data_IF_640689341793
#
_entry.id   IF_640689341793
#
_cell.length_a   1.000
_cell.length_b   1.000
_cell.length_c   1.000
_cell.angle_alpha   90.00
_cell.angle_beta   90.00
_cell.angle_gamma   90.00
#
_symmetry.space_group_name_H-M   'P 1'
#
loop_
_entity.id
_entity.type
_entity.pdbx_description
1 polymer ?
#
# COMPACT_ATOMS: atom_id res chain seq x y z
N UNK A 1 8.75 -3.75 -20.76
CA UNK A 1 8.82 -4.16 -19.12
C UNK A 1 9.20 -5.40 -18.86
N UNK A 2 10.24 -4.55 -17.73
CA UNK A 2 10.99 -5.95 -16.70
C UNK A 2 10.35 -5.63 -15.73
N UNK A 3 10.00 -6.97 -14.78
CA UNK A 3 9.50 -6.72 -13.82
C UNK A 3 11.05 -7.33 -12.77
N UNK A 4 11.55 -6.77 -11.55
CA UNK A 4 12.28 -7.08 -10.86
C UNK A 4 11.66 -7.00 -9.17
N UNK A 5 13.08 -7.38 -8.34
CA UNK A 5 12.54 -7.51 -6.92
C UNK A 5 14.00 -6.86 -5.94
N UNK A 6 13.65 -5.78 -5.28
CA UNK A 6 14.30 -5.34 -3.95
C UNK A 6 15.22 -5.99 -3.03
N UNK A 7 14.49 -7.37 -2.70
CA UNK A 7 14.72 -8.80 -2.28
C UNK A 7 14.59 -9.87 -3.26
N UNK A 8 16.26 -10.44 -2.93
CA UNK A 8 15.93 -11.89 -4.07
C UNK A 8 16.11 -11.75 -5.52
N UNK A 9 15.49 -12.46 -6.51
CA UNK A 9 15.52 -12.61 -7.77
C UNK A 9 14.47 -12.40 -8.48
N UNK A 10 14.40 -12.17 -9.76
CA UNK A 10 15.07 -11.71 -10.43
C UNK A 10 15.43 -10.16 -9.99
N UNK A 11 16.72 -9.73 -9.64
CA UNK A 11 17.03 -8.40 -8.25
C UNK A 11 17.20 -7.34 -9.86
N UNK A 12 17.25 -6.14 -9.21
CA UNK A 12 17.69 -5.16 -10.15
C UNK A 12 18.33 -4.58 -10.56
N UNK A 13 20.10 -4.74 -10.23
CA UNK A 13 20.61 -5.28 -10.59
C UNK A 13 21.13 -6.06 -12.19
N UNK A 14 20.67 -7.53 -11.94
CA UNK A 14 20.49 -8.36 -12.88
C UNK A 14 19.60 -7.93 -14.13
N UNK A 15 18.50 -6.83 -13.87
CA UNK A 15 17.38 -6.40 -14.59
C UNK A 15 18.09 -5.23 -15.39
N UNK A 16 18.83 -4.08 -14.52
CA UNK A 16 19.53 -3.21 -15.19
C UNK A 16 20.54 -3.57 -16.28
N UNK A 17 21.59 -4.61 -15.85
CA UNK A 17 22.52 -5.38 -17.07
C UNK A 17 22.13 -5.69 -17.85
N UNK A 18 20.60 -6.63 -17.57
CA UNK A 18 19.58 -6.94 -19.44
C UNK A 18 19.66 -5.86 -19.52
N UNK A 19 18.58 -5.45 -19.72
CA UNK A 19 18.23 -4.24 -20.28
C UNK A 19 19.39 -3.88 -21.03
N UNK A 20 20.77 -3.22 -20.07
CA UNK A 20 21.63 -2.53 -20.78
C UNK A 20 22.65 -3.78 -22.32
N UNK A 21 22.47 -4.27 -21.62
CA UNK A 21 23.08 -5.13 -22.84
C UNK A 21 22.18 -5.63 -23.88
N UNK A 22 20.80 -5.16 -24.23
CA UNK A 22 19.76 -4.96 -24.91
C UNK A 22 19.87 -3.81 -25.80
N UNK A 23 21.06 -2.90 -25.40
CA UNK A 23 20.72 -1.88 -26.04
C UNK A 23 20.01 -0.55 -25.60
N UNK A 24 19.22 -0.98 -24.59
CA UNK A 24 18.35 0.22 -23.78
C UNK A 24 19.60 1.24 -23.29
N UNK A 25 19.18 2.63 -23.81
CA UNK A 25 20.07 3.72 -23.18
C UNK A 25 19.09 4.48 -22.37
N UNK A 26 17.96 4.64 -22.34
CA UNK A 26 16.92 5.39 -21.34
C UNK A 26 15.98 3.79 -20.27
N UNK A 27 15.82 4.10 -19.00
CA UNK A 27 15.64 3.14 -18.37
C UNK A 27 14.32 4.36 -17.46
N UNK A 28 12.99 3.82 -17.45
CA UNK A 28 12.17 4.11 -16.44
C UNK A 28 11.96 3.20 -15.28
N UNK A 29 12.10 3.68 -14.21
CA UNK A 29 11.92 2.54 -12.90
C UNK A 29 11.15 2.80 -12.08
N UNK A 30 9.98 2.18 -11.75
CA UNK A 30 8.77 2.31 -11.43
C UNK A 30 8.64 1.30 -10.08
N UNK A 31 8.95 2.28 -8.72
CA UNK A 31 8.89 1.51 -7.71
C UNK A 31 7.29 1.21 -7.70
N UNK A 32 6.46 0.06 -7.34
CA UNK A 32 5.61 -0.45 -7.02
C UNK A 32 4.61 0.11 -5.71
N UNK A 33 4.86 0.72 -4.61
CA UNK A 33 5.15 1.45 -3.75
C UNK A 33 4.05 3.33 -3.69
N UNK A 34 3.09 3.23 -3.94
CA UNK A 34 2.45 4.46 -3.89
C UNK A 34 2.92 5.30 -3.53
N UNK A 35 2.53 5.33 -2.16
CA UNK A 35 3.25 6.31 -1.35
C UNK A 35 4.67 6.12 -0.62
N UNK A 36 5.53 6.85 -1.03
CA UNK A 36 6.83 6.99 -0.96
C UNK A 36 7.55 6.48 0.48
N UNK A 37 8.61 5.71 1.05
CA UNK A 37 8.80 5.86 2.05
C UNK A 37 10.33 5.57 2.53
N UNK A 38 10.90 5.84 3.02
CA UNK A 38 12.62 5.67 3.55
C UNK A 38 12.92 4.02 3.03
N UNK A 39 12.10 3.38 3.79
CA UNK A 39 12.09 1.93 3.91
C UNK A 39 11.44 1.02 2.87
N UNK A 40 11.14 1.91 1.73
CA UNK A 40 10.51 1.20 0.82
C UNK A 40 11.09 1.72 -0.80
N UNK A 41 10.21 3.00 -1.13
CA UNK A 41 10.83 3.65 -2.37
C UNK A 41 12.38 4.17 -2.30
N UNK A 42 12.94 4.57 -1.47
CA UNK A 42 13.96 5.26 -1.11
C UNK A 42 14.94 3.81 -1.46
N UNK A 43 14.80 2.47 -0.68
CA UNK A 43 15.70 1.50 -0.63
C UNK A 43 15.86 0.89 -2.30
N UNK A 44 14.61 1.13 -2.83
CA UNK A 44 14.97 0.79 -4.66
C UNK A 44 15.54 1.87 -5.26
N UNK A 45 15.60 2.86 -4.94
CA UNK A 45 16.60 4.05 -5.57
C UNK A 45 18.04 3.62 -4.91
N UNK A 46 18.14 3.50 -4.26
CA UNK A 46 19.67 3.01 -3.46
C UNK A 46 20.50 1.75 -4.28
N UNK A 47 19.43 0.54 -4.96
CA UNK A 47 20.00 -0.53 -5.10
C UNK A 47 20.02 -0.31 -6.83
N UNK A 48 19.04 1.02 -7.42
CA UNK A 48 19.68 1.17 -9.13
C UNK A 48 20.60 1.96 -9.01
N UNK A 49 21.04 3.09 -8.08
CA UNK A 49 22.18 3.78 -7.84
C UNK A 49 23.79 2.87 -7.54
N UNK A 50 23.33 2.00 -6.61
CA UNK A 50 24.53 0.92 -6.66
C UNK A 50 24.96 0.22 -7.69
N UNK A 51 24.34 0.24 -8.76
CA UNK A 51 24.18 -0.21 -9.88
C UNK A 51 25.26 0.15 -10.86
N UNK A 52 24.62 1.30 -10.93
CA UNK A 52 24.87 2.00 -11.99
C UNK A 52 26.21 2.65 -11.71
N UNK A 53 26.72 3.16 -10.32
CA UNK A 53 27.99 3.16 -9.93
C UNK A 53 29.22 2.28 -10.01
N UNK A 54 28.56 1.30 -10.75
CA UNK A 54 29.58 0.18 -10.90
C UNK A 54 29.50 0.15 -12.40
N UNK A 55 28.88 0.58 -13.39
CA UNK A 55 29.03 0.59 -14.90
C UNK A 55 29.85 1.50 -15.37
N UNK A 56 30.66 1.58 -16.32
CA UNK A 56 31.48 2.14 -17.12
C UNK A 56 30.83 3.07 -18.17
N UNK A 57 29.60 2.72 -18.84
CA UNK A 57 28.59 3.25 -19.50
C UNK A 57 27.17 3.67 -18.53
N UNK A 58 26.49 4.37 -18.06
CA UNK A 58 25.32 4.41 -17.47
C UNK A 58 24.37 5.03 -18.70
N UNK A 59 23.17 4.38 -18.54
CA UNK A 59 21.86 4.94 -19.24
C UNK A 59 21.47 6.29 -18.36
N UNK A 60 20.89 6.53 -19.33
CA UNK A 60 19.69 7.66 -18.46
C UNK A 60 18.53 7.01 -17.23
N UNK A 61 18.33 7.23 -16.32
CA UNK A 61 17.41 6.62 -15.46
C UNK A 61 16.34 7.54 -15.45
N UNK A 62 14.76 7.26 -15.28
CA UNK A 62 14.26 8.04 -14.70
C UNK A 62 13.31 7.78 -13.52
N UNK A 63 13.20 7.71 -12.53
CA UNK A 63 13.00 7.10 -11.29
C UNK A 63 11.76 7.61 -10.49
N UNK A 64 10.73 7.16 -10.74
CA UNK A 64 8.92 7.77 -10.56
C UNK A 64 9.13 7.99 -8.92
N UNK A 65 9.15 8.73 -8.23
CA UNK A 65 9.56 8.83 -6.74
C UNK A 65 8.01 8.22 -5.68
N UNK A 66 6.56 8.43 -6.39
CA UNK A 66 5.27 8.16 -5.78
C UNK A 66 4.44 8.65 -6.88
N UNK A 67 3.10 7.92 -6.52
CA UNK A 67 2.07 8.48 -7.22
C UNK A 67 1.04 7.97 -6.34
N UNK A 68 0.56 8.89 -4.87
CA UNK A 68 -0.21 8.34 -4.26
C UNK A 68 -1.76 9.68 -4.64
N UNK A 69 -1.13 10.13 -5.14
CA UNK A 69 -2.47 11.23 -5.51
C UNK A 69 -3.06 11.13 -7.26
N UNK A 70 -1.95 10.31 -7.80
CA UNK A 70 -2.60 10.25 -9.30
C UNK A 70 -3.65 10.41 -9.12
N UNK A 71 -4.30 10.50 -10.58
CA UNK A 71 -5.76 10.76 -10.48
C UNK A 71 -6.44 9.19 -11.04
N UNK A 72 -5.28 8.68 -11.87
CA UNK A 72 -5.93 7.34 -12.55
C UNK A 72 -5.70 6.19 -11.66
N UNK A 73 -4.94 6.46 -10.26
CA UNK A 73 -4.45 5.65 -9.55
C UNK A 73 -5.50 5.88 -8.91
N UNK A 74 -6.28 6.87 -7.94
CA UNK A 74 -7.47 7.22 -7.33
C UNK A 74 -8.47 6.74 -8.09
N UNK A 75 -9.11 6.98 -8.83
CA UNK A 75 -9.44 6.57 -9.97
C UNK A 75 -9.80 4.63 -10.18
N UNK A 76 -8.95 4.01 -9.84
CA UNK A 76 -8.73 3.21 -10.35
C UNK A 76 -9.38 1.98 -8.75
N UNK A 77 -8.95 3.00 -7.52
CA UNK A 77 -8.85 2.56 -6.42
C UNK A 77 -10.71 2.41 -5.72
N UNK A 78 -11.28 3.97 -6.67
CA UNK A 78 -12.83 3.97 -6.46
C UNK A 78 -13.35 2.87 -7.17
N UNK A 79 -13.04 2.72 -8.22
CA UNK A 79 -13.93 1.50 -9.30
C UNK A 79 -13.62 0.47 -8.51
N UNK A 80 -12.83 0.12 -7.91
CA UNK A 80 -12.74 -1.25 -7.18
C UNK A 80 -13.44 -1.40 -5.60
N UNK A 81 -13.81 0.04 -5.31
CA UNK A 81 -14.45 0.14 -4.18
C UNK A 81 -15.62 -0.12 -4.73
N UNK A 82 -16.23 0.58 -5.77
CA UNK A 82 -17.28 0.37 -6.49
C UNK A 82 -18.16 -0.64 -6.96
N UNK A 83 -17.19 -2.01 -7.31
CA UNK A 83 -17.42 -2.69 -7.70
C UNK A 83 -17.41 -3.63 -6.74
N UNK A 84 -16.56 -3.86 -5.81
CA UNK A 84 -16.75 -4.79 -4.27
C UNK A 84 -18.22 -4.55 -3.42
N UNK A 85 -18.42 -3.59 -3.58
CA UNK A 85 -19.83 -3.15 -2.84
C UNK A 85 -20.84 -3.12 -3.88
N UNK A 86 -21.39 -3.62 -5.00
CA UNK A 86 -21.93 -4.31 -5.59
C UNK A 86 -22.44 -5.66 -5.57
N UNK A 87 -21.42 -5.96 -5.15
CA UNK A 87 -20.78 -7.48 -5.19
C UNK A 87 -21.54 -8.39 -3.60
N UNK A 88 -21.16 -7.48 -2.50
CA UNK A 88 -21.48 -7.62 -1.41
C UNK A 88 -23.19 -7.62 -1.23
N UNK A 89 -23.66 -8.16 -0.16
CA UNK A 89 -25.04 -8.27 -0.23
C UNK A 89 -25.42 -7.53 1.01
N UNK A 90 -24.75 -6.76 1.58
CA UNK A 90 -24.48 -5.90 2.79
C UNK A 90 -24.29 -4.87 2.28
N UNK A 91 -24.46 -3.20 3.29
CA UNK A 91 -24.03 -2.35 3.30
C UNK A 91 -23.23 -1.78 4.21
N UNK A 92 -21.87 -1.45 4.01
CA UNK A 92 -20.51 -1.22 4.93
C UNK A 92 -21.35 0.04 5.76
N UNK A 93 -20.96 0.31 7.25
CA UNK A 93 -21.10 1.00 7.84
C UNK A 93 -19.92 2.09 7.84
N UNK A 94 -18.67 1.48 7.69
CA UNK A 94 -17.12 1.98 7.23
C UNK A 94 -16.26 1.28 6.50
N UNK A 95 -15.28 2.36 5.75
CA UNK A 95 -14.27 1.85 4.86
C UNK A 95 -13.11 1.72 5.76
N UNK A 96 -12.28 0.58 6.05
CA UNK A 96 -11.50 0.57 6.46
C UNK A 96 -10.33 0.62 5.57
N UNK A 97 -9.51 1.61 5.24
CA UNK A 97 -8.09 2.01 4.74
C UNK A 97 -6.97 1.98 5.53
N UNK A 98 -6.59 0.18 5.41
CA UNK A 98 -5.12 -0.15 5.55
C UNK A 98 -3.89 -0.20 5.15
N UNK A 99 -2.89 0.52 5.43
CA UNK A 99 -1.47 0.59 5.23
C UNK A 99 -0.53 -0.19 5.81
N UNK A 100 0.57 -0.85 5.17
CA UNK A 100 1.52 -1.11 6.24
C UNK A 100 1.98 0.47 6.94
N UNK A 101 2.21 -0.13 8.19
CA UNK A 101 2.77 0.50 9.20
C UNK A 101 4.22 0.49 8.79
N UNK A 102 4.78 2.22 9.71
CA UNK A 102 6.08 2.38 9.61
C UNK A 102 6.53 2.56 11.29
N UNK A 103 7.72 2.65 11.73
CA UNK A 103 8.15 2.83 13.05
C UNK A 103 7.96 4.93 13.28
N UNK A 104 7.70 4.94 14.43
CA UNK A 104 7.05 5.91 14.87
C UNK A 104 7.89 7.26 14.47
N UNK A 105 9.35 6.73 14.58
CA UNK A 105 10.65 7.41 15.10
C UNK A 105 10.98 7.90 13.18
N UNK A 106 10.04 7.03 12.23
CA UNK A 106 10.41 7.35 10.59
C UNK A 106 10.08 8.84 10.43
N UNK A 107 8.71 9.00 10.64
CA UNK A 107 8.25 10.15 10.55
C UNK A 107 8.46 11.31 11.26
N UNK A 108 8.98 10.95 12.58
CA UNK A 108 9.33 12.22 13.35
C UNK A 108 10.61 12.65 12.94
N UNK A 109 11.49 11.75 11.94
CA UNK A 109 12.38 12.25 11.19
C UNK A 109 12.44 12.74 9.83
N UNK A 110 11.23 12.72 9.38
CA UNK A 110 10.70 13.77 7.78
C UNK A 110 10.46 12.27 6.94
N UNK A 111 10.08 11.43 7.53
CA UNK A 111 9.35 10.69 6.47
C UNK A 111 7.83 10.73 5.82
N UNK A 112 7.81 11.21 4.49
CA UNK A 112 6.51 11.63 4.52
C UNK A 112 5.10 10.91 4.11
N UNK A 113 5.56 9.14 4.56
CA UNK A 113 4.73 8.56 4.40
C UNK A 113 3.27 8.53 5.32
N UNK A 114 3.02 9.00 5.95
CA UNK A 114 1.65 8.96 6.92
C UNK A 114 1.19 10.19 6.27
N UNK A 115 1.91 11.26 6.10
CA UNK A 115 0.84 12.05 5.09
C UNK A 115 0.79 11.70 3.82
N UNK A 116 1.14 10.96 2.95
CA UNK A 116 1.16 10.31 1.60
C UNK A 116 -0.26 9.30 2.09
N UNK A 117 -0.21 8.47 3.14
CA UNK A 117 -0.72 7.59 3.25
C UNK A 117 -2.71 8.24 3.55
N UNK A 118 -2.50 9.64 4.45
CA UNK A 118 -3.60 10.23 4.69
C UNK A 118 -4.21 11.25 3.31
N UNK A 119 -3.48 11.31 2.75
CA UNK A 119 -3.79 12.09 1.32
C UNK A 119 -4.51 10.86 0.43
N UNK A 120 -3.87 10.04 0.07
CA UNK A 120 -5.07 8.45 -0.38
C UNK A 120 -5.97 8.67 -0.09
N UNK A 121 -6.24 8.58 1.16
CA UNK A 121 -7.34 7.95 1.82
C UNK A 121 -8.05 9.40 1.99
N UNK A 122 -7.59 10.61 1.87
CA UNK A 122 -8.84 11.70 1.79
C UNK A 122 -8.88 12.07 0.19
N UNK A 123 -8.11 12.05 -0.50
CA UNK A 123 -8.78 11.88 -2.49
C UNK A 123 -9.68 10.41 -2.76
N UNK A 124 -9.48 9.56 -2.01
CA UNK A 124 -10.89 8.66 -2.27
C UNK A 124 -12.09 8.93 -1.62
N UNK A 125 -12.08 9.54 -0.59
CA UNK A 125 -13.05 10.22 0.47
C UNK A 125 -13.86 11.48 -0.38
N UNK A 126 -13.25 12.17 -1.44
CA UNK A 126 -13.77 13.28 -2.42
C UNK A 126 -14.39 12.76 -3.08
N UNK A 127 -13.79 11.53 -3.42
CA UNK A 127 -15.63 10.54 -4.62
C UNK A 127 -15.95 9.70 -3.53
N UNK A 128 -15.80 9.34 -2.82
CA UNK A 128 -16.62 8.18 -1.82
C UNK A 128 -17.90 8.79 -1.10
N UNK A 129 -18.50 9.70 -1.14
CA UNK A 129 -19.18 10.58 -0.06
C UNK A 129 -19.86 9.87 0.83
N UNK A 130 -20.65 8.43 0.41
CA UNK A 130 -21.75 8.16 1.04
C UNK A 130 -21.15 7.52 2.33
N UNK A 131 -20.10 6.85 2.67
CA UNK A 131 -19.75 6.11 3.98
C UNK A 131 -18.01 6.56 4.13
N UNK A 132 -18.39 6.61 5.64
CA UNK A 132 -16.87 7.22 6.02
C UNK A 132 -15.82 5.76 5.94
N UNK A 133 -14.70 7.12 5.93
CA UNK A 133 -13.38 6.30 5.56
C UNK A 133 -12.32 6.34 6.77
N UNK A 134 -11.56 5.56 7.31
CA UNK A 134 -10.81 5.55 8.24
C UNK A 134 -9.38 4.87 8.04
N UNK A 135 -8.36 5.67 8.00
CA UNK A 135 -6.76 5.26 8.03
C UNK A 135 -6.50 4.14 9.22
N UNK A 136 -5.88 3.69 8.68
CA UNK A 136 -5.38 2.45 9.54
C UNK A 136 -3.89 2.13 9.51
N UNK A 137 -3.13 1.44 10.45
CA UNK A 137 -1.48 0.98 9.94
C UNK A 137 -1.65 -0.42 10.55
N UNK A 138 -1.16 -1.35 9.88
CA UNK A 138 -1.20 -2.77 9.96
C UNK A 138 0.30 -3.36 10.08
N UNK A 139 0.52 -4.26 10.27
CA UNK A 139 2.37 -4.88 10.25
C UNK A 139 3.02 -4.89 10.98
N UNK A 140 3.01 -4.32 12.74
CA UNK A 140 3.73 -3.63 13.31
C UNK A 140 4.21 -5.30 14.02
N UNK A 141 5.76 -4.93 14.47
CA UNK A 141 6.40 -5.98 15.09
C UNK A 141 7.46 -5.53 15.91
N UNK A 142 8.11 -6.13 16.97
CA UNK A 142 8.94 -5.85 17.96
C UNK A 142 8.55 -4.38 18.90
N UNK A 143 9.40 -4.20 19.59
CA UNK A 143 8.67 -3.33 20.78
C UNK A 143 8.83 -1.84 20.52
N UNK A 144 8.80 -1.07 19.28
CA UNK A 144 8.95 0.40 19.40
C UNK A 144 7.61 0.91 19.03
N UNK A 145 7.40 1.76 19.25
CA UNK A 145 6.07 3.00 18.57
C UNK A 145 5.83 2.71 17.00
N UNK A 146 4.74 2.32 16.37
CA UNK A 146 4.77 2.49 15.16
C UNK A 146 3.47 3.39 15.29
N UNK A 147 3.44 3.81 13.89
CA UNK A 147 1.96 4.83 13.10
C UNK A 147 0.87 4.15 13.80
N UNK A 148 0.02 4.99 14.11
CA UNK A 148 -1.43 5.04 14.79
C UNK A 148 -2.56 5.62 13.54
N UNK A 149 -3.59 5.26 14.05
CA UNK A 149 -4.09 3.86 14.62
C UNK A 149 -4.44 2.65 14.10
N UNK A 150 -3.66 1.58 15.28
CA UNK A 150 -3.22 -0.13 14.23
C UNK A 150 -4.81 -0.76 14.09
N UNK A 151 -4.67 -1.27 12.72
CA UNK A 151 -5.84 -2.04 12.30
C UNK A 151 -6.49 -3.16 12.94
N UNK A 152 -5.42 -3.60 13.73
CA UNK A 152 -6.08 -5.07 14.76
C UNK A 152 -6.62 -4.27 15.79
N UNK A 153 -6.46 -2.89 16.44
CA UNK A 153 -6.97 -2.42 17.47
C UNK A 153 -8.32 -1.54 17.19
N UNK A 154 -7.99 -1.12 15.83
CA UNK A 154 -9.41 -0.58 15.09
C UNK A 154 -10.13 -1.54 15.13
N UNK A 155 -10.20 -2.35 14.40
CA UNK A 155 -11.09 -3.70 14.37
C UNK A 155 -11.80 -4.54 15.57
N UNK A 156 -11.12 -4.62 16.82
CA UNK A 156 -11.27 -4.96 17.81
C UNK A 156 -12.74 -3.57 18.61
N UNK A 157 -12.91 -2.12 18.12
CA UNK A 157 -13.15 -1.15 18.59
C UNK A 157 -14.62 -1.14 18.28
N UNK A 158 -14.51 -1.44 16.18
CA UNK A 158 -15.59 -0.71 15.90
C UNK A 158 -16.78 -1.22 15.79
N UNK A 159 -16.76 -2.63 16.43
CA UNK A 159 -18.40 -3.30 16.30
C UNK A 159 -19.03 -2.61 17.90
N UNK A 160 -18.03 -2.26 19.21
CA UNK A 160 -18.25 -1.52 19.65
C UNK A 160 -19.30 0.20 19.62
N UNK A 161 -18.84 1.02 18.41
CA UNK A 161 -18.72 1.77 18.10
C UNK A 161 -19.99 2.07 17.21
N UNK A 162 -20.70 0.81 17.04
CA UNK A 162 -22.01 0.68 16.63
C UNK A 162 -21.27 0.45 14.98
N UNK A 163 -20.07 0.14 14.33
CA UNK A 163 -19.56 -0.15 13.25
C UNK A 163 -19.65 -1.88 12.73
N UNK A 164 -21.00 -2.07 12.46
CA UNK A 164 -20.79 -3.84 12.09
C UNK A 164 -20.46 -4.13 10.96
N UNK A 165 -20.60 -3.60 10.32
CA UNK A 165 -20.33 -4.09 9.02
C UNK A 165 -19.23 -2.96 8.26
N UNK A 166 -18.11 -3.84 7.81
CA UNK A 166 -16.54 -2.84 7.62
C UNK A 166 -16.55 -3.81 6.06
N UNK A 167 -15.72 -2.72 5.24
CA UNK A 167 -15.26 -2.93 4.25
C UNK A 167 -13.97 -2.72 3.96
N UNK A 168 -13.15 -3.37 4.12
CA UNK A 168 -11.31 -3.06 3.84
C UNK A 168 -11.05 -2.73 3.03
N UNK A 169 -9.87 -1.57 2.46
CA UNK A 169 -9.53 -1.63 1.40
C UNK A 169 -7.49 -1.33 1.85
N UNK A 170 -6.67 -1.98 0.83
CA UNK A 170 -5.34 -1.83 1.02
C UNK A 170 -4.38 -0.95 -0.03
N UNK A 171 -4.29 0.52 0.01
CA UNK A 171 -3.87 1.38 -0.89
C UNK A 171 -2.48 1.21 -1.11
N UNK A 172 -1.56 0.88 -0.38
CA UNK A 172 -0.46 1.21 -0.15
C UNK A 172 0.24 -0.26 -0.98
N UNK A 173 -0.77 -1.50 -0.95
CA UNK A 173 -0.29 -2.38 -2.00
C UNK A 173 -0.34 -2.71 -3.39
N UNK A 174 0.23 -2.68 -3.87
CA UNK A 174 0.03 -2.79 -5.59
C UNK A 174 -0.98 -4.27 -6.07
N UNK A 175 -0.68 -5.13 -5.53
CA UNK A 175 -0.78 -6.53 -5.56
C UNK A 175 -1.37 -7.32 -4.18
N UNK A 176 -2.07 -8.18 -4.53
CA UNK A 176 -2.03 -9.01 -2.75
C UNK A 176 -1.13 -10.07 -2.41
N UNK A 177 -0.93 -9.59 -1.16
CA UNK A 177 0.54 -10.65 -0.52
C UNK A 177 -0.69 -10.93 0.97
N UNK A 178 0.36 -11.48 1.62
CA UNK A 178 0.42 -11.92 2.67
C UNK A 178 -0.51 -10.69 3.56
N UNK A 179 0.18 -9.59 3.99
CA UNK A 179 -0.15 -8.80 4.48
C UNK A 179 -2.11 -8.49 4.14
N UNK A 180 -2.36 -8.41 2.84
CA UNK A 180 -3.37 -8.66 2.34
C UNK A 180 -4.38 -9.60 2.81
N UNK A 181 -3.84 -10.33 2.25
CA UNK A 181 -4.99 -11.69 2.35
C UNK A 181 -4.84 -12.15 3.50
N UNK A 182 -3.75 -12.64 4.44
CA UNK A 182 -3.69 -13.13 5.74
C UNK A 182 -3.98 -12.18 6.78
N UNK A 183 -3.37 -11.24 6.97
CA UNK A 183 -3.08 -10.37 8.24
C UNK A 183 -4.90 -9.80 8.15
N UNK A 184 -4.95 -8.78 6.49
CA UNK A 184 -6.52 -7.92 6.83
C UNK A 184 -7.14 -9.06 6.68
N UNK A 185 -7.60 -10.12 5.43
CA UNK A 185 -8.58 -10.98 5.10
C UNK A 185 -9.31 -11.76 5.80
N UNK A 186 -8.17 -12.56 6.68
CA UNK A 186 -8.22 -13.85 7.36
C UNK A 186 -8.19 -13.43 8.89
N UNK A 187 -7.04 -12.74 9.41
CA UNK A 187 -6.95 -12.78 10.69
C UNK A 187 -7.80 -11.17 10.88
N UNK A 188 -7.51 -10.15 10.17
CA UNK A 188 -8.90 -8.97 10.91
C UNK A 188 -10.23 -9.07 10.62
N UNK A 189 -10.83 -10.02 9.55
CA UNK A 189 -12.04 -10.37 9.35
C UNK A 189 -12.35 -11.03 10.73
N UNK A 190 -11.97 -12.51 11.50
CA UNK A 190 -12.31 -13.33 12.45
C UNK A 190 -11.77 -11.98 13.93
N UNK A 191 -10.82 -11.22 13.78
CA UNK A 191 -10.31 -10.15 15.00
C UNK A 191 -11.94 -9.43 14.87
N UNK A 192 -12.69 -8.97 14.06
CA UNK A 192 -13.44 -8.04 13.76
C UNK A 192 -15.00 -8.68 14.14
N UNK A 193 -15.13 -10.31 13.86
CA UNK A 193 -16.76 -10.68 13.86
C UNK A 193 -16.40 -11.80 15.60
N UNK A 194 -15.28 -11.81 15.72
CA UNK A 194 -15.21 -12.05 17.40
C UNK A 194 -15.25 -10.78 18.67
N UNK A 195 -15.03 -9.63 18.28
CA UNK A 195 -15.62 -8.88 18.48
C UNK A 195 -16.80 -7.94 18.34
N UNK A 196 -17.83 -8.43 17.69
CA UNK A 196 -19.35 -8.43 18.05
C UNK A 196 -19.28 -7.96 16.30
N UNK A 197 -18.58 -7.78 15.70
CA UNK A 197 -18.78 -7.41 13.89
C UNK A 197 -19.62 -8.67 13.03
N UNK A 198 -20.67 -8.11 12.48
CA UNK A 198 -21.78 -8.82 11.56
C UNK A 198 -20.83 -9.17 10.12
N UNK A 199 -20.40 -8.27 9.37
CA UNK A 199 -19.48 -8.48 7.84
C UNK A 199 -18.71 -7.16 7.89
N UNK A 200 -17.73 -8.53 7.35
CA UNK A 200 -16.18 -8.43 6.89
C UNK A 200 -16.14 -8.98 5.83
N UNK A 201 -15.49 -7.53 5.11
CA UNK A 201 -14.82 -8.31 3.16
C UNK A 201 -13.59 -7.41 3.15
N UNK A 202 -12.86 -7.36 2.16
CA UNK A 202 -11.33 -6.72 1.69
C UNK A 202 -11.65 -6.98 0.47
N UNK A 203 -11.72 -5.42 -0.42
CA UNK A 203 -11.43 -4.87 -1.94
C UNK A 203 -9.92 -5.84 -1.95
N UNK A 204 -9.63 -6.34 -3.25
CA UNK A 204 -8.57 -7.12 -3.74
C UNK A 204 -7.92 -5.60 -3.92
N UNK A 205 -6.01 -5.73 -3.96
CA UNK A 205 -5.90 -4.91 -4.47
C UNK A 205 -5.72 -4.69 -5.86
N UNK A 206 -5.15 -4.24 -6.58
CA UNK A 206 -5.69 -3.67 -8.06
C UNK A 206 -4.47 -4.82 -9.43
N UNK A 207 -3.42 -5.11 -8.60
CA UNK A 207 -2.84 -7.08 -9.41
C UNK A 207 -2.55 -6.23 -10.90
N UNK A 208 -3.11 -6.83 -11.64
CA UNK A 208 -2.90 -6.55 -13.02
C UNK A 208 -3.89 -5.41 -13.68
#
# INVERSE_FOLDING_TARGET
CIRDRRYGNPSIKSKIKALHSMGCENLVILPLYPQYAAATTATVCDEVYRTLMKMRWQPSIKIIPHYESHPQYIDALVNSLNKKIKEINWKPDLILVSYHGIPQKYFDKGDPYHCYCQKTTRLISEKFKSIELKTTFQSRFGPQKWLEPYTDKTLEKLPGEGKKNVLAICPGFSSDCVETLEEILIQGKETFLNSGGENFDMVPCLND
#
